data_IF_068120322238
#
_entry.id   IF_068120322238
#
_cell.length_a   1.000
_cell.length_b   1.000
_cell.length_c   1.000
_cell.angle_alpha   90.00
_cell.angle_beta   90.00
_cell.angle_gamma   90.00
#
_symmetry.space_group_name_H-M   'P 1'
#
loop_
_entity.id
_entity.type
_entity.pdbx_description
1 polymer ?
#
# COMPACT_ATOMS: atom_id res chain seq x y z
N UNK A 1 -7.39 11.37 25.53
CA UNK A 1 -7.63 11.16 24.63
C UNK A 1 -8.20 12.49 23.72
N UNK A 2 -8.21 13.60 24.50
CA UNK A 2 -8.82 15.16 23.86
C UNK A 2 -7.58 15.81 23.35
N UNK A 3 -6.10 15.38 23.14
CA UNK A 3 -5.05 15.66 23.11
C UNK A 3 -4.97 15.29 21.38
N UNK A 4 -5.43 14.58 21.14
CA UNK A 4 -5.45 13.67 19.12
C UNK A 4 -6.30 14.31 18.89
N UNK A 5 -6.24 14.35 17.33
CA UNK A 5 -7.07 14.53 16.17
C UNK A 5 -6.76 13.70 14.99
N UNK A 6 -7.42 13.05 14.36
CA UNK A 6 -7.67 11.88 13.41
C UNK A 6 -8.10 13.23 11.68
N UNK A 7 -7.35 13.81 11.25
CA UNK A 7 -8.11 14.42 10.02
C UNK A 7 -7.87 13.65 8.59
N UNK A 8 -9.00 14.27 7.34
CA UNK A 8 -8.69 13.38 6.56
C UNK A 8 -9.01 13.90 5.45
N UNK A 9 -7.95 13.80 4.59
CA UNK A 9 -8.09 14.52 3.15
C UNK A 9 -9.02 13.75 2.40
N UNK A 10 -8.84 13.89 1.28
CA UNK A 10 -9.76 13.48 -0.07
C UNK A 10 -9.71 12.17 -0.76
N UNK A 11 -8.95 11.68 -0.64
CA UNK A 11 -8.01 10.91 -1.27
C UNK A 11 -8.82 9.37 -0.97
N UNK A 12 -9.03 8.91 0.07
CA UNK A 12 -9.75 7.94 0.69
C UNK A 12 -10.46 7.99 2.18
N UNK A 13 -11.44 8.77 2.37
CA UNK A 13 -12.68 9.56 3.45
C UNK A 13 -12.74 8.15 4.48
N UNK A 14 -13.14 6.63 3.20
CA UNK A 14 -13.91 5.67 4.11
C UNK A 14 -12.59 4.76 4.72
N UNK A 15 -11.41 4.97 4.32
CA UNK A 15 -10.25 4.55 5.51
C UNK A 15 -9.90 5.11 6.14
N UNK A 16 -10.00 6.59 6.98
CA UNK A 16 -9.66 7.53 7.37
C UNK A 16 -11.17 7.27 8.90
N UNK A 17 -12.32 7.22 8.22
CA UNK A 17 -13.36 6.41 9.04
C UNK A 17 -13.87 5.60 9.39
N UNK A 18 -12.96 4.18 9.01
CA UNK A 18 -12.42 3.22 9.42
C UNK A 18 -11.33 3.17 10.37
N UNK A 19 -10.29 4.11 10.59
CA UNK A 19 -9.28 4.43 11.24
C UNK A 19 -9.92 4.86 12.58
N UNK A 20 -10.65 6.13 12.55
CA UNK A 20 -11.23 6.84 13.66
C UNK A 20 -12.35 5.97 14.33
N UNK A 21 -13.30 5.04 13.83
CA UNK A 21 -13.88 4.05 14.77
C UNK A 21 -13.15 3.30 15.18
N UNK A 22 -12.31 2.69 14.67
CA UNK A 22 -11.60 1.59 15.70
C UNK A 22 -10.44 2.41 16.63
N UNK A 23 -10.39 3.58 16.75
CA UNK A 23 -9.63 4.04 17.50
C UNK A 23 -10.46 4.96 18.71
N UNK A 24 -11.77 4.68 18.23
CA UNK A 24 -12.97 5.45 19.12
C UNK A 24 -12.39 7.33 19.51
N UNK A 25 -11.93 7.77 18.02
CA UNK A 25 -11.80 8.98 17.93
C UNK A 25 -12.39 9.84 16.89
N UNK A 26 -13.30 10.74 17.09
CA UNK A 26 -14.28 11.42 15.70
C UNK A 26 -13.11 12.09 15.20
N UNK A 27 -13.25 11.85 13.76
CA UNK A 27 -12.69 12.61 12.33
C UNK A 27 -13.09 14.35 13.01
N UNK A 28 -11.80 14.85 12.88
CA UNK A 28 -11.76 16.63 12.58
C UNK A 28 -12.33 17.13 11.31
N UNK A 29 -13.38 18.20 11.61
CA UNK A 29 -14.14 18.78 10.81
C UNK A 29 -12.71 19.46 9.65
N UNK A 30 -12.78 18.85 8.75
CA UNK A 30 -11.89 19.77 7.67
C UNK A 30 -12.91 19.82 6.31
N UNK A 31 -12.57 20.75 5.67
CA UNK A 31 -12.90 20.84 4.06
C UNK A 31 -11.99 21.01 3.25
N UNK A 32 -11.83 20.29 2.42
CA UNK A 32 -10.99 20.00 1.52
C UNK A 32 -11.29 20.01 -0.18
N UNK A 33 -10.65 20.53 -1.09
CA UNK A 33 -11.31 21.08 -2.29
C UNK A 33 -10.58 21.46 -3.24
N UNK A 34 -11.18 22.15 -4.09
CA UNK A 34 -10.22 22.89 -5.60
C UNK A 34 -11.08 24.36 -5.46
N UNK A 35 -10.69 25.37 -6.11
CA UNK A 35 -10.99 26.38 -6.42
C UNK A 35 -11.27 26.28 -8.19
N UNK A 36 -12.03 27.61 -8.76
CA UNK A 36 -12.34 27.43 -10.08
C UNK A 36 -10.95 27.24 -10.77
N UNK A 37 -9.86 27.86 -10.41
CA UNK A 37 -8.59 27.54 -10.95
C UNK A 37 -8.00 26.33 -10.89
N UNK A 38 -8.22 25.33 -9.94
CA UNK A 38 -7.70 24.17 -10.15
C UNK A 38 -6.95 24.18 -8.24
N UNK A 39 -6.72 25.48 -8.12
CA UNK A 39 -5.69 25.41 -6.62
C UNK A 39 -6.21 24.63 -5.55
N UNK A 40 -5.76 23.88 -4.84
CA UNK A 40 -6.15 23.14 -3.94
C UNK A 40 -6.76 24.21 -2.54
N UNK A 41 -8.16 24.33 -1.87
CA UNK A 41 -8.42 24.81 -0.63
C UNK A 41 -8.67 24.11 -0.10
N UNK A 42 -8.10 24.26 1.61
CA UNK A 42 -8.02 23.62 2.72
C UNK A 42 -8.79 24.47 3.94
N UNK A 43 -9.96 23.69 4.54
CA UNK A 43 -10.19 24.73 6.18
C UNK A 43 -10.25 23.75 6.99
N UNK A 44 -9.83 23.81 8.14
CA UNK A 44 -9.75 23.32 9.63
C UNK A 44 -10.44 23.98 10.18
N UNK A 45 -12.42 23.32 10.23
CA UNK A 45 -13.34 23.71 10.88
C UNK A 45 -13.58 23.58 12.53
N UNK A 46 -12.16 23.12 12.94
CA UNK A 46 -12.54 23.39 14.68
C UNK A 46 -10.55 23.76 15.22
N UNK A 47 -10.75 23.94 16.47
CA UNK A 47 -9.42 24.59 16.89
C UNK A 47 -8.64 22.57 17.48
N UNK A 48 -7.49 22.63 16.21
CA UNK A 48 -6.27 22.28 16.72
C UNK A 48 -5.28 22.35 17.65
N UNK A 49 -4.96 23.48 18.54
CA UNK A 49 -3.90 23.90 18.90
C UNK A 49 -3.58 23.10 19.83
N UNK A 50 -1.95 22.61 20.06
CA UNK A 50 -1.36 21.65 20.80
C UNK A 50 -2.12 20.38 20.91
N UNK A 51 -2.50 20.47 20.12
CA UNK A 51 -3.30 18.73 19.74
C UNK A 51 -1.67 17.97 18.78
N UNK A 52 -2.25 16.48 18.92
CA UNK A 52 -1.32 15.39 17.99
C UNK A 52 -2.25 15.21 17.10
N UNK A 53 -2.01 15.56 16.04
CA UNK A 53 -2.83 15.25 14.41
C UNK A 53 -2.17 14.43 13.77
N UNK A 54 -3.02 13.67 13.67
CA UNK A 54 -3.18 12.21 12.51
C UNK A 54 -3.55 12.44 11.21
N UNK A 55 -2.73 13.10 9.90
CA UNK A 55 -3.57 13.13 8.66
C UNK A 55 -3.91 11.96 7.56
N UNK A 56 -4.98 11.38 7.51
CA UNK A 56 -4.78 9.97 6.93
C UNK A 56 -5.00 10.87 5.19
N UNK A 57 -4.17 10.26 4.15
CA UNK A 57 -4.10 10.72 3.10
C UNK A 57 -3.32 9.87 2.18
N UNK A 58 -3.66 8.81 1.34
CA UNK A 58 -2.83 7.77 0.57
C UNK A 58 -2.44 9.09 -0.60
N UNK A 59 -1.51 8.70 -1.83
CA UNK A 59 -0.67 9.55 -2.69
C UNK A 59 -1.27 8.46 -3.80
N UNK A 60 -2.26 8.13 -3.90
CA UNK A 60 -2.24 7.00 -4.72
C UNK A 60 -3.42 7.47 -6.15
N UNK A 61 -3.28 6.79 -7.62
CA UNK A 61 -3.99 7.18 -8.67
C UNK A 61 -5.67 7.16 -8.56
N UNK A 62 -6.51 7.90 -8.93
CA UNK A 62 -5.92 8.54 -10.45
C UNK A 62 -5.08 10.15 -9.89
N UNK A 63 -4.75 10.69 -8.82
CA UNK A 63 -4.88 11.58 -8.55
C UNK A 63 -3.54 11.90 -7.86
N UNK A 64 -2.93 11.59 -8.54
CA UNK A 64 -1.47 11.27 -7.36
C UNK A 64 -0.92 12.57 -7.08
N UNK A 65 -0.67 13.49 -8.06
CA UNK A 65 0.07 14.89 -7.67
C UNK A 65 -1.25 15.80 -6.78
N UNK A 66 -2.37 15.45 -7.24
CA UNK A 66 -3.28 16.56 -5.89
C UNK A 66 -3.05 16.19 -5.16
N UNK A 67 -3.91 14.68 -4.70
CA UNK A 67 -3.32 14.02 -3.55
C UNK A 67 -2.18 14.13 -2.87
N UNK A 68 -0.88 14.40 -3.26
CA UNK A 68 0.22 15.17 -2.98
C UNK A 68 0.34 16.22 -2.67
N UNK A 69 -0.37 17.42 -2.89
CA UNK A 69 -0.67 18.71 -3.09
C UNK A 69 -1.66 18.95 -1.73
N UNK A 70 -2.56 18.51 -1.92
CA UNK A 70 -3.62 18.32 -0.90
C UNK A 70 -3.46 17.90 0.63
N UNK A 71 -2.03 16.75 0.43
CA UNK A 71 -1.43 16.60 1.55
C UNK A 71 -0.55 17.98 2.32
N UNK A 72 0.16 18.51 1.38
CA UNK A 72 1.02 19.42 1.86
C UNK A 72 0.18 20.51 2.12
N UNK A 73 -0.27 21.39 1.39
CA UNK A 73 -1.54 22.52 2.14
C UNK A 73 -2.17 21.99 3.21
N UNK A 74 -2.53 20.77 3.63
CA UNK A 74 -3.61 20.41 4.87
C UNK A 74 -2.72 20.45 5.79
N UNK A 75 -0.89 19.93 5.81
CA UNK A 75 0.07 19.97 6.47
C UNK A 75 0.39 21.18 7.15
N UNK A 76 -0.17 22.21 6.32
CA UNK A 76 0.93 23.56 6.21
C UNK A 76 -0.22 24.37 7.14
N UNK A 77 -1.64 23.96 6.92
CA UNK A 77 -2.76 24.37 7.40
C UNK A 77 -2.42 24.32 8.73
N UNK A 78 -2.51 22.92 9.27
CA UNK A 78 -2.62 22.23 10.42
C UNK A 78 -1.16 22.78 11.56
N UNK A 79 -0.06 23.13 10.37
CA UNK A 79 1.00 23.67 11.52
C UNK A 79 0.77 24.82 11.90
N UNK A 80 0.05 25.93 10.60
CA UNK A 80 -0.02 27.34 11.01
C UNK A 80 -0.82 27.41 12.34
N UNK A 81 -2.02 25.94 12.21
CA UNK A 81 -3.23 26.59 13.73
C UNK A 81 -2.42 25.56 15.24
N UNK A 82 -0.71 26.03 15.03
CA UNK A 82 0.13 25.60 16.24
C UNK A 82 -0.82 24.19 16.91
N UNK A 83 -0.64 23.34 16.01
CA UNK A 83 -0.86 21.75 16.47
C UNK A 83 0.50 21.11 17.10
N UNK A 84 0.46 20.21 17.99
CA UNK A 84 2.00 20.00 18.65
C UNK A 84 2.37 18.69 17.91
N UNK A 85 2.16 18.71 16.97
CA UNK A 85 3.08 17.35 15.84
C UNK A 85 1.79 16.80 14.94
N UNK A 86 2.26 16.59 14.01
CA UNK A 86 1.98 16.28 12.75
C UNK A 86 2.89 15.07 12.44
N UNK A 87 1.44 13.79 12.29
CA UNK A 87 1.83 12.74 11.22
C UNK A 87 0.92 11.92 10.16
N UNK A 88 1.75 11.91 9.08
CA UNK A 88 1.73 11.88 7.83
C UNK A 88 1.00 10.39 7.91
N UNK A 89 -0.33 10.05 7.96
CA UNK A 89 -0.35 8.53 7.76
C UNK A 89 -0.75 8.71 6.01
N UNK A 90 -0.08 7.54 5.48
CA UNK A 90 0.17 7.56 3.92
C UNK A 90 0.26 5.87 3.56
N UNK A 91 -0.98 5.48 3.78
CA UNK A 91 -1.02 4.01 3.18
C UNK A 91 -0.76 3.63 1.95
N UNK A 92 -0.39 4.21 1.14
CA UNK A 92 -0.26 4.40 -0.39
C UNK A 92 1.05 5.29 -0.55
N UNK A 93 2.05 5.33 -1.01
CA UNK A 93 2.92 6.07 -1.48
C UNK A 93 3.15 6.37 -2.66
N UNK A 94 2.76 7.23 -3.37
CA UNK A 94 3.07 7.97 -4.73
C UNK A 94 4.23 7.80 -5.13
N UNK A 95 4.92 7.55 -5.90
CA UNK A 95 6.68 7.90 -6.99
C UNK A 95 6.99 6.87 -6.16
N UNK A 96 6.78 5.68 -5.03
CA UNK A 96 7.56 4.82 -4.81
C UNK A 96 8.40 4.25 -5.69
N UNK A 97 8.11 3.70 -6.90
CA UNK A 97 8.71 3.49 -7.98
C UNK A 97 9.86 4.16 -8.87
N UNK A 98 9.61 5.23 -8.41
CA UNK A 98 10.99 6.33 -8.93
C UNK A 98 12.05 6.45 -7.96
N UNK A 99 12.23 5.16 -6.77
CA UNK A 99 13.78 4.92 -6.01
C UNK A 99 15.00 5.49 -6.18
N UNK A 100 15.25 4.78 -7.38
CA UNK A 100 16.08 4.53 -7.70
C UNK A 100 16.61 5.12 -9.13
N UNK A 101 18.11 5.50 -9.91
CA UNK A 101 18.39 5.80 -10.89
C UNK A 101 18.26 4.70 -11.71
N UNK A 102 17.52 4.08 -12.78
CA UNK A 102 18.04 3.30 -14.34
C UNK A 102 18.67 3.04 -14.92
N UNK A 103 18.72 5.03 -15.32
CA UNK A 103 19.42 5.61 -16.61
C UNK A 103 19.92 6.95 -16.24
N UNK A 104 21.16 7.35 -16.81
CA UNK A 104 22.01 8.74 -16.61
C UNK A 104 20.65 9.83 -16.72
N UNK A 105 20.87 10.75 -16.15
CA UNK A 105 19.83 12.10 -16.19
C UNK A 105 18.49 11.54 -15.30
N UNK A 106 18.56 10.40 -14.98
CA UNK A 106 16.98 10.32 -14.19
C UNK A 106 17.19 10.89 -13.08
N UNK A 107 15.89 11.71 -12.65
CA UNK A 107 15.22 12.38 -11.17
C UNK A 107 15.37 10.86 -10.10
N UNK A 108 15.38 10.83 -8.96
CA UNK A 108 15.47 10.19 -7.47
C UNK A 108 13.70 10.49 -7.15
N UNK A 109 12.77 10.71 -7.22
CA UNK A 109 11.24 11.39 -7.23
C UNK A 109 10.37 11.15 -5.79
N UNK A 110 10.94 10.00 -5.75
CA UNK A 110 10.60 9.36 -3.96
C UNK A 110 10.88 10.14 -3.01
N UNK A 111 12.42 10.97 -3.13
CA UNK A 111 13.29 11.64 -2.18
C UNK A 111 12.48 12.93 -2.37
N UNK A 112 12.26 13.23 -3.62
CA UNK A 112 11.65 15.09 -3.79
C UNK A 112 10.21 14.59 -3.21
N UNK A 113 9.46 13.80 -3.35
CA UNK A 113 8.64 13.47 -2.50
C UNK A 113 8.71 13.82 -0.77
N UNK A 114 9.52 12.99 -0.39
CA UNK A 114 10.04 12.82 0.91
C UNK A 114 10.55 14.28 1.32
N UNK A 115 11.44 14.73 0.82
CA UNK A 115 11.60 16.06 1.02
C UNK A 115 10.42 17.04 1.28
N UNK A 116 9.62 17.45 0.21
CA UNK A 116 8.66 17.87 0.26
C UNK A 116 7.30 17.48 1.50
N UNK A 117 7.32 17.04 1.57
CA UNK A 117 6.51 16.22 3.11
C UNK A 117 7.18 16.63 4.80
N UNK A 118 8.20 16.60 4.48
CA UNK A 118 9.02 17.09 5.75
C UNK A 118 9.11 18.22 5.86
N UNK A 119 9.30 18.95 4.68
CA UNK A 119 9.34 20.57 4.66
C UNK A 119 8.30 21.22 4.76
N UNK A 120 7.43 20.39 4.47
CA UNK A 120 5.45 20.80 4.95
C UNK A 120 5.48 21.53 6.07
N UNK A 121 6.14 20.25 7.31
CA UNK A 121 5.76 20.27 8.11
C UNK A 121 5.81 18.85 9.47
N UNK A 122 5.86 17.94 8.65
CA UNK A 122 5.24 16.81 8.87
C UNK A 122 6.45 16.50 10.42
N UNK A 123 6.27 15.79 10.84
CA UNK A 123 7.01 15.48 12.34
C UNK A 123 7.51 13.62 12.21
N UNK A 124 6.58 12.63 11.46
CA UNK A 124 6.45 11.25 11.80
C UNK A 124 5.51 11.21 10.28
N UNK A 125 5.94 9.97 9.92
CA UNK A 125 5.27 9.15 8.66
C UNK A 125 5.02 7.86 8.75
N UNK A 126 3.71 7.30 8.60
CA UNK A 126 3.03 6.25 8.52
C UNK A 126 2.75 5.71 7.37
N UNK A 127 3.37 4.39 7.15
CA UNK A 127 3.59 4.10 5.55
C UNK A 127 3.30 2.41 5.38
N UNK A 128 2.54 1.68 4.54
CA UNK A 128 3.00 0.54 4.35
C UNK A 128 3.62 -0.34 2.83
N UNK A 129 4.08 -1.09 3.42
CA UNK A 129 4.64 -1.48 2.03
C UNK A 129 5.30 -0.91 0.70
N UNK A 130 6.65 -0.24 1.56
CA UNK A 130 6.98 0.94 0.46
C UNK A 130 7.82 0.06 -0.20
N UNK A 131 7.39 1.02 -1.74
CA UNK A 131 8.24 -0.26 -2.74
C UNK A 131 9.56 -0.45 -2.59
N UNK A 132 10.65 -0.08 -1.80
CA UNK A 132 11.61 -0.18 -1.59
C UNK A 132 12.17 -0.08 -0.11
N UNK A 133 12.27 -0.67 0.60
CA UNK A 133 12.80 -0.47 2.40
C UNK A 133 13.72 0.60 1.99
N UNK A 134 14.00 1.41 1.76
CA UNK A 134 15.45 2.35 1.23
C UNK A 134 14.49 3.42 1.26
N UNK A 135 13.72 4.01 1.13
CA UNK A 135 12.46 4.90 0.93
C UNK A 135 12.63 5.94 2.49
N UNK A 136 12.52 4.68 3.05
CA UNK A 136 12.53 5.15 4.88
C UNK A 136 13.86 6.27 4.97
N UNK A 137 14.52 6.06 4.30
CA UNK A 137 16.09 6.59 4.51
C UNK A 137 16.26 7.96 3.88
N UNK A 138 14.92 8.04 2.95
CA UNK A 138 14.68 9.21 2.61
C UNK A 138 14.79 10.60 3.40
N UNK A 139 13.68 9.67 4.25
CA UNK A 139 13.19 11.07 5.47
C UNK A 139 14.53 11.01 6.18
N UNK A 140 13.99 12.54 6.58
CA UNK A 140 15.24 13.01 8.23
C UNK A 140 14.74 12.52 9.74
N UNK A 141 13.28 12.56 9.32
CA UNK A 141 12.04 12.37 10.28
C UNK A 141 11.57 10.62 10.68
N UNK A 142 11.55 10.52 11.71
CA UNK A 142 11.01 8.57 11.84
C UNK A 142 9.69 8.72 11.38
N UNK A 143 9.76 6.99 10.30
CA UNK A 143 9.28 6.48 9.33
C UNK A 143 9.00 5.22 9.89
N UNK A 144 7.68 5.08 10.15
CA UNK A 144 6.80 3.37 10.31
C UNK A 144 6.37 2.83 9.10
N UNK A 145 6.71 2.01 9.04
CA UNK A 145 6.14 0.76 7.54
C UNK A 145 6.09 -0.08 8.13
N UNK A 146 4.61 -0.38 7.83
CA UNK A 146 4.24 -1.19 8.07
C UNK A 146 4.09 -2.18 7.08
N UNK A 147 3.89 -3.34 7.40
CA UNK A 147 3.85 -4.75 6.41
C UNK A 147 2.54 -5.59 6.17
N UNK A 148 1.87 -5.78 5.16
CA UNK A 148 1.07 -6.41 4.79
C UNK A 148 1.06 -8.32 5.16
N UNK A 149 2.15 -8.28 4.96
CA UNK A 149 2.60 -9.67 5.17
C UNK A 149 1.89 -10.19 6.28
N UNK A 150 1.64 -10.15 7.65
CA UNK A 150 1.15 -11.25 8.05
C UNK A 150 -0.44 -11.55 7.66
N UNK A 151 -0.95 -10.46 7.09
CA UNK A 151 -2.63 -10.61 7.02
C UNK A 151 -2.69 -11.23 5.38
N UNK A 152 -1.84 -11.00 4.77
CA UNK A 152 -1.75 -11.91 3.69
C UNK A 152 -1.42 -13.58 4.16
N UNK A 153 -0.20 -13.81 4.93
CA UNK A 153 -0.07 -15.10 5.05
C UNK A 153 -1.56 -15.42 5.92
N UNK A 154 -2.07 -14.82 6.83
CA UNK A 154 -3.37 -15.45 7.26
C UNK A 154 -4.47 -15.78 6.64
N UNK A 155 -4.56 -14.84 5.26
CA UNK A 155 -5.17 -15.19 4.10
C UNK A 155 -5.37 -16.45 3.54
N UNK A 156 -3.96 -16.52 3.01
CA UNK A 156 -3.67 -17.99 2.57
C UNK A 156 -4.03 -19.04 3.33
N UNK A 157 -3.58 -18.98 4.47
CA UNK A 157 -3.88 -20.11 5.41
C UNK A 157 -4.93 -20.68 5.54
N UNK A 158 -6.15 -19.40 5.85
CA UNK A 158 -7.53 -19.76 5.83
C UNK A 158 -8.22 -19.76 4.24
N UNK A 159 -8.19 -19.50 3.69
CA UNK A 159 -8.87 -19.63 1.92
C UNK A 159 -8.36 -20.55 1.18
N UNK A 160 -6.84 -20.84 0.98
CA UNK A 160 -6.07 -21.00 -0.12
C UNK A 160 -5.81 -22.67 0.65
N UNK A 161 -5.89 -23.91 0.67
CA UNK A 161 -5.79 -25.04 1.31
C UNK A 161 -5.14 -25.65 -0.35
N UNK A 162 -4.31 -26.89 0.89
CA UNK A 162 -3.80 -27.56 -0.56
C UNK A 162 -2.11 -27.39 -0.30
N UNK A 163 -1.34 -28.36 -1.29
CA UNK A 163 0.14 -28.23 -1.79
C UNK A 163 0.19 -26.56 -2.64
N UNK A 164 0.54 -25.90 -1.81
CA UNK A 164 0.99 -24.36 -2.45
C UNK A 164 2.74 -24.28 -2.80
N UNK A 165 2.97 -23.29 -3.65
CA UNK A 165 4.35 -22.79 -4.14
C UNK A 165 4.18 -21.37 -4.09
N UNK A 166 4.84 -20.67 -3.30
CA UNK A 166 4.70 -19.04 -3.22
C UNK A 166 5.45 -18.74 -4.71
N UNK A 167 4.89 -17.41 -5.12
CA UNK A 167 6.02 -17.14 -6.49
C UNK A 167 6.24 -15.74 -6.59
N UNK A 168 7.31 -15.55 -6.61
CA UNK A 168 7.93 -13.83 -6.76
C UNK A 168 7.87 -13.93 -8.13
N UNK A 169 6.53 -12.83 -8.89
CA UNK A 169 6.90 -12.14 -9.76
C UNK A 169 7.64 -11.69 -10.97
N UNK A 170 9.00 -11.24 -10.08
CA UNK A 170 10.02 -10.91 -10.60
C UNK A 170 11.15 -11.13 -9.75
N UNK A 171 12.64 -10.55 -9.87
CA UNK A 171 13.32 -10.73 -8.94
C UNK A 171 13.93 -10.12 -8.03
N UNK A 172 13.08 -8.56 -8.28
CA UNK A 172 13.24 -7.65 -6.98
C UNK A 172 12.37 -8.25 -6.01
N UNK A 173 11.11 -9.01 -6.11
CA UNK A 173 9.79 -9.40 -4.99
C UNK A 173 10.70 -10.54 -3.97
N UNK A 174 12.00 -11.75 -4.77
CA UNK A 174 12.13 -12.53 -3.90
C UNK A 174 12.21 -12.43 -2.38
N UNK A 175 12.76 -11.62 -1.96
CA UNK A 175 12.68 -11.23 -0.56
C UNK A 175 11.71 -11.18 0.23
N UNK A 176 10.98 -10.79 -0.24
CA UNK A 176 9.33 -10.23 0.41
C UNK A 176 8.26 -11.56 -0.02
N UNK A 177 8.74 -12.39 -1.38
CA UNK A 177 8.19 -13.59 -1.68
C UNK A 177 9.08 -14.53 -0.56
N UNK A 178 10.13 -14.30 -0.08
CA UNK A 178 10.54 -15.58 0.92
C UNK A 178 10.19 -15.68 2.29
N UNK A 179 10.03 -14.13 2.80
CA UNK A 179 9.29 -14.18 3.99
C UNK A 179 7.97 -15.27 4.11
N UNK A 180 7.50 -15.14 3.62
CA UNK A 180 6.34 -15.59 3.00
C UNK A 180 6.37 -16.63 2.95
N UNK A 181 7.03 -17.40 2.00
CA UNK A 181 7.33 -18.93 1.73
C UNK A 181 7.69 -19.57 3.09
N UNK A 182 8.69 -18.80 3.76
CA UNK A 182 9.57 -19.55 5.19
C UNK A 182 8.19 -19.18 5.99
N UNK A 183 7.38 -18.30 6.14
CA UNK A 183 5.66 -18.47 7.86
C UNK A 183 4.91 -19.83 6.94
N UNK A 184 4.78 -19.93 5.97
CA UNK A 184 3.73 -21.06 5.55
C UNK A 184 4.30 -22.27 4.93
N UNK A 185 5.84 -22.56 5.13
CA UNK A 185 6.54 -23.73 5.33
C UNK A 185 6.34 -24.24 4.00
N UNK A 186 6.06 -23.43 2.77
CA UNK A 186 6.15 -23.90 1.76
C UNK A 186 7.34 -23.82 0.19
N UNK A 187 7.33 -24.12 -0.81
CA UNK A 187 8.39 -23.65 -1.85
C UNK A 187 8.20 -22.61 -2.13
N UNK A 188 9.41 -21.96 -2.95
CA UNK A 188 9.52 -20.71 -3.64
C UNK A 188 9.85 -21.05 -5.18
N UNK A 189 9.21 -20.57 -5.85
CA UNK A 189 9.65 -20.40 -7.05
C UNK A 189 9.47 -18.60 -7.44
N UNK A 190 10.41 -18.84 -8.73
CA UNK A 190 10.79 -17.42 -9.21
C UNK A 190 10.32 -17.04 -10.92
N UNK A 191 9.80 -15.92 -10.81
CA UNK A 191 9.47 -15.48 -12.57
C UNK A 191 10.42 -14.55 -13.10
N UNK A 192 10.77 -14.94 -14.03
CA UNK A 192 12.19 -13.57 -14.74
C UNK A 192 11.58 -13.34 -15.99
N UNK A 193 11.76 -11.78 -15.94
CA UNK A 193 11.62 -11.82 -17.61
C UNK A 193 12.41 -11.73 -18.36
N UNK A 194 12.49 -12.25 -19.95
CA UNK A 194 13.52 -12.48 -20.48
C UNK A 194 13.49 -11.23 -21.17
N UNK A 195 15.13 -10.70 -21.15
CA UNK A 195 15.52 -9.63 -21.52
C UNK A 195 15.34 -9.86 -23.50
N UNK A 196 14.97 -8.84 -23.69
CA UNK A 196 15.49 -8.12 -25.03
C UNK A 196 14.39 -8.35 -26.73
N UNK A 197 14.19 -9.32 -26.64
CA UNK A 197 12.80 -9.50 -28.16
C UNK A 197 11.85 -9.83 -27.87
N UNK A 198 11.62 -10.94 -27.10
CA UNK A 198 9.97 -11.52 -26.99
C UNK A 198 9.06 -10.41 -25.79
N UNK A 199 8.53 -9.29 -25.72
CA UNK A 199 8.02 -8.90 -24.52
C UNK A 199 7.18 -9.29 -23.90
N UNK A 200 6.62 -10.69 -24.04
CA UNK A 200 5.35 -11.76 -23.75
C UNK A 200 6.01 -12.81 -23.25
N UNK A 201 7.31 -13.14 -22.73
CA UNK A 201 7.54 -14.73 -22.09
C UNK A 201 8.39 -14.37 -20.51
N UNK A 202 8.31 -15.17 -20.14
CA UNK A 202 8.96 -15.15 -18.39
C UNK A 202 9.19 -16.46 -18.84
N UNK A 203 10.57 -16.73 -17.85
CA UNK A 203 11.40 -18.04 -17.67
C UNK A 203 10.66 -18.44 -16.12
N UNK A 204 10.35 -19.43 -15.70
CA UNK A 204 9.90 -19.67 -13.98
C UNK A 204 11.25 -20.71 -14.12
N UNK A 205 11.74 -20.50 -12.36
CA UNK A 205 12.79 -21.43 -11.79
C UNK A 205 11.83 -21.22 -10.55
N UNK A 206 12.21 -23.09 -10.37
CA UNK A 206 11.49 -23.83 -9.46
C UNK A 206 10.61 -24.12 -9.91
N UNK A 207 9.48 -25.83 -9.04
CA UNK A 207 8.42 -26.09 -9.51
C UNK A 207 7.22 -26.04 -8.88
N UNK A 208 6.09 -25.84 -9.94
CA UNK A 208 4.88 -25.78 -10.05
C UNK A 208 3.66 -26.43 -10.11
N UNK A 209 4.57 -27.79 -10.60
CA UNK A 209 3.64 -28.98 -10.95
C UNK A 209 2.54 -29.28 -9.81
N UNK A 210 1.30 -29.65 -10.42
CA UNK A 210 0.42 -30.02 -9.46
C UNK A 210 0.06 -29.41 -8.04
N UNK A 211 0.75 -28.01 -8.59
CA UNK A 211 0.57 -27.76 -7.02
C UNK A 211 -0.08 -26.06 -7.16
N UNK A 212 -0.70 -25.38 -5.92
CA UNK A 212 -1.62 -23.96 -6.00
C UNK A 212 -0.04 -23.24 -6.32
N UNK A 213 0.08 -22.70 -7.47
CA UNK A 213 0.79 -21.07 -7.25
C UNK A 213 0.24 -20.28 -6.65
N UNK A 214 1.08 -19.03 -5.59
CA UNK A 214 0.88 -18.25 -5.05
C UNK A 214 1.30 -16.99 -5.51
N UNK A 215 0.93 -16.70 -5.91
CA UNK A 215 1.51 -15.29 -6.77
C UNK A 215 2.02 -13.77 -5.49
N UNK A 216 2.95 -13.48 -5.19
CA UNK A 216 2.97 -12.54 -4.03
C UNK A 216 4.09 -10.88 -4.76
N UNK A 217 2.90 -9.76 -4.45
CA UNK A 217 3.69 -8.81 -5.02
C UNK A 217 3.24 -7.36 -3.97
N UNK A 218 4.00 -6.22 -4.34
CA UNK A 218 3.98 -4.95 -3.83
C UNK A 218 2.44 -4.06 -4.25
N UNK A 219 2.39 -3.77 -5.11
CA UNK A 219 1.29 -3.30 -6.12
C UNK A 219 1.17 -3.97 -7.57
N UNK A 220 -0.34 -4.18 -7.75
CA UNK A 220 -1.16 -4.52 -8.96
C UNK A 220 -1.56 -3.07 -9.29
N UNK A 221 -1.11 -2.94 -10.68
CA UNK A 221 -1.35 -1.33 -11.62
C UNK A 221 -2.22 -1.85 -12.53
N UNK A 222 -1.68 -2.07 -14.00
CA UNK A 222 -2.27 -2.57 -14.64
C UNK A 222 -2.72 -3.91 -14.82
N UNK A 223 -2.61 -4.82 -13.64
CA UNK A 223 -2.09 -5.86 -13.96
C UNK A 223 -1.81 -7.01 -15.49
N UNK A 224 -1.48 -6.75 -15.94
CA UNK A 224 -0.41 -7.33 -17.00
C UNK A 224 0.55 -8.70 -16.39
N UNK A 225 1.26 -8.22 -15.94
CA UNK A 225 2.62 -8.69 -15.00
C UNK A 225 1.81 -10.23 -14.67
N UNK A 226 0.89 -9.92 -13.73
CA UNK A 226 0.12 -10.87 -13.04
C UNK A 226 -0.90 -11.63 -13.61
N UNK A 227 -1.22 -11.21 -14.89
CA UNK A 227 -2.18 -11.86 -16.02
C UNK A 227 -0.83 -12.97 -16.83
N UNK A 228 -0.08 -12.51 -17.32
CA UNK A 228 1.06 -13.43 -17.77
C UNK A 228 1.75 -14.42 -17.10
N UNK A 229 2.20 -13.82 -15.65
CA UNK A 229 2.46 -14.55 -14.68
C UNK A 229 2.04 -15.87 -14.83
N UNK A 230 0.15 -15.62 -14.41
CA UNK A 230 -0.72 -16.79 -14.38
C UNK A 230 -0.74 -17.99 -15.66
N UNK A 231 -0.37 -17.07 -16.80
CA UNK A 231 -0.29 -17.90 -18.03
C UNK A 231 0.85 -19.03 -18.36
N UNK A 232 1.88 -18.17 -17.92
CA UNK A 232 3.07 -19.23 -17.11
C UNK A 232 2.68 -19.77 -16.39
N UNK A 233 2.43 -19.53 -15.44
CA UNK A 233 2.34 -20.90 -14.23
C UNK A 233 1.59 -21.68 -14.22
N UNK A 234 0.46 -21.56 -15.33
CA UNK A 234 -0.60 -22.68 -15.72
C UNK A 234 -0.22 -23.73 -16.67
N UNK A 235 0.51 -23.03 -17.71
CA UNK A 235 1.43 -23.85 -19.05
C UNK A 235 2.43 -24.67 -18.01
N UNK A 236 3.08 -23.94 -17.30
CA UNK A 236 4.18 -24.88 -16.07
C UNK A 236 3.30 -26.12 -15.33
N UNK A 237 2.07 -25.95 -15.08
CA UNK A 237 1.20 -27.26 -14.53
C UNK A 237 0.53 -27.08 -13.27
N UNK A 238 0.64 -25.52 -13.04
CA UNK A 238 0.05 -24.85 -11.91
C UNK A 238 -1.69 -25.55 -11.93
N UNK A 239 -2.22 -26.29 -10.65
CA UNK A 239 -3.30 -26.37 -10.79
C UNK A 239 -4.40 -24.96 -10.96
N UNK A 240 -3.99 -24.59 -9.93
CA UNK A 240 -4.88 -23.07 -9.45
C UNK A 240 -3.89 -21.92 -9.50
N UNK A 241 -4.05 -20.39 -9.90
CA UNK A 241 -3.02 -19.68 -9.64
C UNK A 241 -3.91 -18.30 -8.46
N UNK A 242 -2.88 -18.21 -7.52
CA UNK A 242 -3.64 -16.43 -7.10
C UNK A 242 -2.78 -15.68 -7.12
N UNK A 243 -3.19 -14.08 -7.39
CA UNK A 243 -2.18 -13.17 -6.72
C UNK A 243 -2.29 -12.21 -5.17
N UNK A 244 -1.71 -12.40 -4.46
CA UNK A 244 -1.49 -11.46 -3.36
C UNK A 244 -0.83 -10.31 -3.33
N UNK A 245 -1.25 -9.26 -3.76
CA UNK A 245 -0.38 -8.03 -3.54
C UNK A 245 -1.14 -6.79 -2.15
N UNK A 246 -0.23 -5.83 -2.01
CA UNK A 246 -0.33 -5.16 -0.84
C UNK A 246 -1.26 -3.91 -1.04
N UNK A 247 -0.82 -3.59 -2.59
CA UNK A 247 -1.52 -2.43 -2.94
C UNK A 247 -2.20 -2.70 -4.53
N UNK A 248 -3.84 -2.26 -4.34
CA UNK A 248 -4.54 -2.10 -5.53
C UNK A 248 -4.89 -1.15 -6.46
N UNK A 249 -3.99 -0.41 -7.15
CA UNK A 249 -4.01 0.58 -8.20
C UNK A 249 -5.10 0.34 -9.10
N UNK A 250 -5.12 -0.43 -9.82
CA UNK A 250 -5.93 -1.02 -10.85
C UNK A 250 -6.10 0.18 -11.94
N UNK A 251 -4.83 0.39 -12.39
CA UNK A 251 -5.50 1.26 -13.43
C UNK A 251 -5.52 1.14 -15.02
N UNK A 252 -6.42 2.19 -15.63
CA UNK A 252 -5.95 1.75 -17.14
C UNK A 252 -7.48 0.28 -17.32
N UNK A 253 -6.57 -0.55 -18.06
CA UNK A 253 -7.80 -1.43 -18.58
C UNK A 253 -7.37 -2.72 -17.33
N UNK A 254 -6.78 -2.52 -16.20
CA UNK A 254 -6.68 -3.48 -15.21
C UNK A 254 -8.01 -4.74 -15.05
N UNK A 255 -9.25 -4.17 -15.18
CA UNK A 255 -10.17 -5.01 -14.93
C UNK A 255 -10.23 -5.83 -15.62
N UNK A 256 -10.57 -5.53 -16.86
CA UNK A 256 -10.40 -6.06 -18.24
C UNK A 256 -9.28 -7.24 -18.51
N UNK A 257 -8.37 -6.95 -18.33
CA UNK A 257 -7.10 -7.86 -17.64
C UNK A 257 -7.28 -8.72 -16.64
N UNK A 258 -7.90 -8.28 -15.53
CA UNK A 258 -7.88 -9.43 -14.56
C UNK A 258 -9.03 -10.21 -14.86
N UNK A 259 -10.56 -9.72 -15.66
CA UNK A 259 -11.38 -11.15 -16.04
C UNK A 259 -10.93 -11.90 -16.80
N UNK A 260 -10.09 -11.85 -17.61
CA UNK A 260 -9.55 -12.49 -19.35
C UNK A 260 -8.11 -13.24 -18.57
N UNK A 261 -7.92 -13.05 -17.15
CA UNK A 261 -6.44 -13.93 -17.07
C UNK A 261 -7.00 -15.02 -16.51
N UNK A 262 -5.93 -15.76 -16.00
CA UNK A 262 -5.86 -17.44 -15.72
C UNK A 262 -5.82 -17.66 -13.73
N UNK A 263 -6.10 -15.92 -13.62
CA UNK A 263 -6.32 -15.62 -12.22
C UNK A 263 -7.22 -16.61 -11.66
N UNK A 264 -7.53 -17.43 -11.00
CA UNK A 264 -8.85 -17.64 -9.46
C UNK A 264 -9.41 -16.31 -8.69
N UNK A 265 -8.40 -15.44 -8.06
CA UNK A 265 -8.27 -14.20 -7.42
C UNK A 265 -7.41 -13.15 -7.43
N UNK A 266 -7.39 -12.17 -7.56
CA UNK A 266 -6.50 -11.00 -7.00
C UNK A 266 -6.64 -10.41 -5.58
N UNK A 267 -6.33 -10.69 -4.41
CA UNK A 267 -6.44 -10.08 -3.15
C UNK A 267 -5.40 -9.23 -2.84
N UNK A 268 -6.05 -7.69 -2.54
CA UNK A 268 -5.41 -6.49 -2.42
C UNK A 268 -5.37 -5.86 -0.79
N UNK A 269 -5.24 -4.73 -0.40
CA UNK A 269 -5.79 -3.89 0.76
C UNK A 269 -6.69 -2.72 0.48
N UNK A 270 -6.80 -2.25 1.45
CA UNK A 270 -8.21 -1.42 1.20
C UNK A 270 -7.16 -0.15 1.80
N UNK A 271 -5.53 0.26 1.74
CA UNK A 271 -4.75 1.05 1.55
C UNK A 271 -4.99 2.00 0.48
N UNK A 272 -5.57 2.05 -0.54
CA UNK A 272 -6.18 2.63 -1.46
C UNK A 272 -7.48 2.46 -2.10
N UNK A 273 -8.45 3.53 -2.12
CA UNK A 273 -9.60 3.42 -2.36
C UNK A 273 -10.23 2.42 -4.04
N UNK A 274 -10.59 1.49 -3.39
CA UNK A 274 -11.10 0.47 -4.50
C UNK A 274 -12.62 0.50 -5.35
N UNK A 275 -13.30 1.66 -4.69
CA UNK A 275 -14.58 1.80 -4.94
C UNK A 275 -15.64 1.05 -5.87
N UNK A 276 -16.46 1.22 -7.51
CA UNK A 276 -16.52 -0.27 -7.48
C UNK A 276 -16.17 -1.16 -8.33
N UNK A 277 -14.66 -1.23 -8.37
CA UNK A 277 -13.58 -1.85 -9.20
C UNK A 277 -14.06 -3.44 -8.95
N UNK A 278 -14.36 -3.90 -7.35
CA UNK A 278 -14.95 -5.24 -7.22
C UNK A 278 -16.19 -5.32 -7.38
N UNK A 279 -17.00 -4.70 -7.75
CA UNK A 279 -18.27 -5.31 -8.87
C UNK A 279 -18.28 -5.55 -10.10
N UNK A 280 -17.01 -4.64 -10.57
CA UNK A 280 -16.62 -4.70 -11.87
C UNK A 280 -15.88 -6.42 -12.33
N UNK A 281 -15.09 -6.41 -11.02
CA UNK A 281 -14.30 -7.86 -11.37
C UNK A 281 -14.53 -8.44 -9.90
N UNK A 282 -14.86 -9.56 -10.48
CA UNK A 282 -15.53 -11.01 -8.75
C UNK A 282 -14.55 -11.42 -8.19
N UNK A 283 -13.17 -11.81 -9.03
CA UNK A 283 -11.84 -12.20 -8.45
C UNK A 283 -10.99 -11.21 -7.95
N UNK A 284 -11.96 -9.72 -7.22
CA UNK A 284 -11.02 -9.27 -6.59
C UNK A 284 -11.38 -9.18 -4.90
N UNK A 285 -10.39 -9.82 -4.08
CA UNK A 285 -10.62 -9.83 -2.82
C UNK A 285 -10.24 -8.38 -1.74
N UNK A 286 -10.20 -8.11 -0.65
CA UNK A 286 -10.17 -7.14 -0.17
C UNK A 286 -9.91 -7.61 1.09
N UNK A 287 -8.65 -7.50 1.82
CA UNK A 287 -7.77 -7.46 2.99
C UNK A 287 -8.52 -5.89 3.54
N UNK A 288 -8.73 -5.76 4.75
CA UNK A 288 -8.96 -4.64 5.61
C UNK A 288 -7.70 -4.27 6.41
N UNK A 289 -7.05 -3.50 5.98
CA UNK A 289 -5.76 -3.12 7.14
C UNK A 289 -5.82 -1.97 7.72
N UNK A 290 -7.02 -1.15 8.15
CA UNK A 290 -7.25 0.10 8.78
C UNK A 290 -6.94 -0.53 10.25
N UNK A 291 -7.50 -1.31 10.74
CA UNK A 291 -6.59 -2.16 11.98
C UNK A 291 -5.64 -1.94 12.50
N UNK A 292 -4.62 -2.58 11.69
CA UNK A 292 -2.97 -2.10 11.40
C UNK A 292 -2.79 -1.03 11.44
N UNK A 293 -3.37 0.33 10.83
CA UNK A 293 -3.10 1.72 10.96
C UNK A 293 -3.37 2.36 12.33
N UNK A 294 -4.99 1.61 13.02
CA UNK A 294 -4.95 1.88 14.00
C UNK A 294 -4.80 1.61 15.64
N UNK A 295 -3.82 0.58 14.85
CA UNK A 295 -2.60 0.37 15.73
C UNK A 295 -1.81 0.61 16.19
N UNK A 296 -0.94 1.24 15.29
CA UNK A 296 0.22 1.80 14.93
C UNK A 296 -0.41 3.23 15.79
N UNK A 297 -1.20 4.26 15.50
CA UNK A 297 -1.35 5.27 15.45
C UNK A 297 -1.82 4.72 17.21
N UNK A 298 -2.42 3.61 18.00
CA UNK A 298 -2.44 3.98 19.08
C UNK A 298 -1.32 3.71 20.13
N UNK A 299 -0.70 2.79 19.61
CA UNK A 299 0.82 2.53 20.05
C UNK A 299 2.11 3.83 19.85
N UNK A 300 1.91 4.97 19.11
CA UNK A 300 2.16 6.16 19.15
C UNK A 300 1.98 7.07 20.16
N UNK A 301 0.23 7.08 20.07
CA UNK A 301 -0.52 7.71 21.22
C UNK A 301 0.56 7.22 22.56
N UNK A 302 0.45 6.26 23.04
CA UNK A 302 0.84 5.78 24.07
C UNK A 302 2.34 5.26 24.41
N UNK A 303 3.04 6.43 23.38
CA UNK A 303 4.52 5.58 23.26
C UNK A 303 4.74 3.91 23.34
N UNK A 304 4.53 3.28 23.08
CA UNK A 304 4.31 1.80 22.68
C UNK A 304 5.58 1.46 21.69
N UNK A 305 6.41 0.38 21.73
CA UNK A 305 7.30 -0.22 20.89
C UNK A 305 6.19 -0.53 19.41
N UNK A 306 6.45 0.08 18.67
CA UNK A 306 6.26 -0.51 17.21
C UNK A 306 6.91 -2.39 16.80
N UNK A 307 7.80 -2.56 16.79
CA UNK A 307 8.12 -3.69 16.80
C UNK A 307 7.16 -5.14 17.51
N UNK A 308 6.59 -4.94 18.07
CA UNK A 308 5.42 -5.69 18.54
C UNK A 308 4.62 -6.19 17.76
N UNK A 309 4.45 -5.20 16.85
CA UNK A 309 2.91 -5.29 15.57
C UNK A 309 3.53 -6.56 15.10
N UNK A 310 4.37 -6.69 14.68
CA UNK A 310 4.51 -7.51 13.76
C UNK A 310 4.62 -8.55 14.16
N UNK A 311 3.86 -8.84 15.32
CA UNK A 311 4.29 -10.83 15.80
C UNK A 311 2.91 -10.65 16.35
N UNK A 312 1.81 -9.80 16.56
CA UNK A 312 0.96 -9.63 17.39
C UNK A 312 -0.70 -9.67 16.49
N UNK A 313 -0.79 -9.51 15.19
CA UNK A 313 -1.49 -9.60 14.22
C UNK A 313 -2.13 -10.93 13.98
N UNK A 314 -1.69 -11.70 14.77
CA UNK A 314 -2.41 -13.41 14.81
C UNK A 314 -3.18 -12.95 15.16
N UNK A 315 -3.83 -12.07 16.26
CA UNK A 315 -5.13 -12.71 16.71
C UNK A 315 -5.92 -11.69 16.63
N UNK A 316 -7.04 -11.30 15.53
CA UNK A 316 -8.45 -10.79 15.66
C UNK A 316 -8.76 -11.48 14.53
#
# INVERSE_FOLDING_TARGET
MESVKILSGTAHPEFAELISRNLNIELGKTHCGKFSNGETSVVIGESIRSKEVYIIQPTCSPNVNDNIMELLVLVDAVKRASSKSITAVIPFFGYGKQNKKEKSREPIVSKLIANMIEKSGVNRVISMDLEASQIQGFFNIPVDNLYAEPLIVKYIEKHIKGDRVVVSPAVDGVKRTKLVSDKLNCDLAILDRTTKEEKNDMILVGDVKDKIAVIIGSTADTCETLALSAKVLKRSGATKVYALVSHGELSGNAIDTLNNSELEELVITNSIPIGEKTKQCPKIKVINVAPMFSEAIRRIIHGESMTAQSSKFTIL
#
